data_IF_774780604302
#
_entry.id   IF_774780604302
#
_cell.length_a   1.000
_cell.length_b   1.000
_cell.length_c   1.000
_cell.angle_alpha   90.00
_cell.angle_beta   90.00
_cell.angle_gamma   90.00
#
_symmetry.space_group_name_H-M   'P 1'
#
loop_
_entity.id
_entity.type
_entity.pdbx_description
1 polymer ?
#
# COMPACT_ATOMS: atom_id res chain seq x y z
N UNK A 1 7.14 4.04 3.65
CA UNK A 1 6.29 4.56 4.60
C UNK A 1 5.07 3.74 5.13
N UNK A 2 4.58 3.62 5.83
CA UNK A 2 3.61 2.25 6.54
C UNK A 2 4.10 1.08 6.13
N UNK A 3 5.32 0.52 5.51
CA UNK A 3 5.49 -0.59 5.03
C UNK A 3 6.18 -1.31 6.36
N UNK A 4 5.88 -3.01 6.47
CA UNK A 4 6.42 -3.41 7.44
C UNK A 4 7.98 -3.34 8.23
N UNK A 5 7.95 -2.92 9.03
CA UNK A 5 9.48 -2.82 9.68
C UNK A 5 10.75 -4.23 9.79
N UNK A 6 9.77 -4.66 10.11
CA UNK A 6 10.71 -6.47 10.11
C UNK A 6 10.70 -7.52 8.25
N UNK A 7 10.33 -6.67 7.46
CA UNK A 7 10.49 -7.15 6.21
C UNK A 7 11.25 -6.17 5.35
N UNK A 8 11.30 -6.80 3.91
CA UNK A 8 12.11 -5.97 2.77
C UNK A 8 11.41 -6.56 1.58
N UNK A 9 11.20 -5.64 0.31
CA UNK A 9 10.91 -6.30 -0.87
C UNK A 9 12.15 -5.84 -1.71
N UNK A 10 12.39 -6.98 -2.35
CA UNK A 10 13.60 -6.79 -3.31
C UNK A 10 13.35 -7.02 -4.77
N UNK A 11 12.86 -5.60 -5.87
CA UNK A 11 12.04 -5.96 -7.17
C UNK A 11 12.82 -4.78 -8.26
N UNK A 12 12.34 -4.95 -9.07
CA UNK A 12 12.65 -3.39 -9.78
C UNK A 12 11.21 -3.16 -9.78
N UNK A 13 11.38 -1.55 -9.82
CA UNK A 13 10.55 -0.71 -9.75
C UNK A 13 9.33 -0.85 -10.72
N UNK A 14 9.93 -0.77 -12.13
CA UNK A 14 8.87 -1.47 -13.59
C UNK A 14 7.70 -2.82 -13.29
N UNK A 15 8.48 -3.66 -11.84
CA UNK A 15 7.54 -4.70 -11.76
C UNK A 15 6.46 -4.31 -11.08
N UNK A 16 6.09 -3.52 -10.82
CA UNK A 16 5.22 -2.82 -9.78
C UNK A 16 4.50 -2.09 -10.34
N UNK A 17 3.20 -2.56 -10.60
CA UNK A 17 1.84 -1.78 -11.11
C UNK A 17 0.69 -1.75 -10.34
N UNK A 18 -0.01 -0.23 -10.54
CA UNK A 18 -1.47 -0.04 -10.16
C UNK A 18 -2.37 0.09 -11.41
N UNK A 19 -3.32 -1.07 -11.23
CA UNK A 19 -4.32 -0.94 -13.03
C UNK A 19 -5.35 -0.31 -12.39
N UNK A 20 -6.49 0.53 -13.05
CA UNK A 20 -7.08 1.26 -13.01
C UNK A 20 -8.30 0.92 -13.73
N UNK A 21 -9.56 0.40 -13.35
CA UNK A 21 -10.55 0.11 -14.39
C UNK A 21 -11.31 0.91 -15.45
N UNK A 22 -11.09 1.26 -16.64
CA UNK A 22 -11.56 2.42 -17.13
C UNK A 22 -13.55 2.94 -16.88
N UNK A 23 -13.18 3.84 -16.95
CA UNK A 23 -15.06 4.76 -16.36
C UNK A 23 -15.75 4.32 -15.56
N UNK A 24 -14.74 3.61 -14.30
CA UNK A 24 -15.51 3.08 -12.49
C UNK A 24 -15.22 4.42 -11.75
N UNK A 25 -14.33 5.63 -12.43
CA UNK A 25 -14.54 6.82 -11.48
C UNK A 25 -15.51 7.11 -11.15
N UNK A 26 -16.12 7.25 -9.86
CA UNK A 26 -17.22 7.79 -9.15
C UNK A 26 -17.03 9.42 -8.48
N UNK A 27 -17.59 10.49 -8.48
CA UNK A 27 -17.16 11.56 -7.26
C UNK A 27 -18.51 12.22 -7.27
N UNK A 28 -18.71 12.47 -5.89
CA UNK A 28 -20.17 13.29 -5.55
C UNK A 28 -19.56 14.01 -4.27
N UNK A 29 -20.38 15.24 -4.51
CA UNK A 29 -20.00 16.02 -3.61
C UNK A 29 -21.55 16.35 -2.44
N UNK A 30 -21.39 16.57 -1.64
CA UNK A 30 -22.66 16.37 -1.20
C UNK A 30 -22.51 17.69 0.27
N UNK A 31 -23.37 18.21 0.35
CA UNK A 31 -23.30 19.60 1.16
C UNK A 31 -24.14 19.14 2.27
N UNK A 32 -23.42 19.57 3.86
CA UNK A 32 -24.23 18.54 4.95
C UNK A 32 -24.68 19.41 5.49
N UNK A 33 -25.50 20.07 5.79
CA UNK A 33 -25.76 21.33 6.67
C UNK A 33 -26.05 21.09 8.32
N UNK A 34 -25.71 20.03 8.45
CA UNK A 34 -26.12 19.23 9.66
C UNK A 34 -24.92 19.25 10.70
N UNK A 35 -23.70 19.48 9.47
CA UNK A 35 -22.22 19.55 9.73
C UNK A 35 -21.25 20.78 9.94
N UNK A 36 -22.14 21.71 8.65
CA UNK A 36 -21.37 22.41 8.25
C UNK A 36 -20.39 22.04 7.62
N UNK A 37 -20.13 21.32 6.87
CA UNK A 37 -19.42 20.76 6.13
C UNK A 37 -19.45 20.38 4.39
N UNK A 38 -18.77 20.40 3.31
CA UNK A 38 -19.03 19.74 2.20
C UNK A 38 -18.17 18.18 2.59
N UNK A 39 -19.26 16.92 1.78
CA UNK A 39 -18.64 15.46 2.23
C UNK A 39 -18.08 15.30 0.90
N UNK A 40 -16.99 15.01 0.55
CA UNK A 40 -16.40 14.50 -0.55
C UNK A 40 -16.75 12.95 -0.69
N UNK A 41 -17.53 12.10 -1.58
CA UNK A 41 -17.72 10.70 -1.96
C UNK A 41 -16.61 10.11 -2.76
N UNK A 42 -15.59 9.78 -3.03
CA UNK A 42 -14.79 9.01 -4.60
C UNK A 42 -14.97 7.52 -3.99
N UNK A 43 -15.42 7.02 -5.44
CA UNK A 43 -15.01 5.64 -5.48
C UNK A 43 -14.20 5.73 -7.15
N UNK A 44 -13.25 4.16 -7.07
CA UNK A 44 -12.14 4.02 -7.78
C UNK A 44 -12.81 2.34 -7.97
N UNK A 45 -11.96 1.54 -9.27
CA UNK A 45 -11.67 0.16 -9.05
C UNK A 45 -10.30 0.26 -9.80
N UNK A 46 -9.63 -0.18 -8.64
CA UNK A 46 -8.06 -0.39 -8.43
C UNK A 46 -7.54 -1.89 -8.42
N UNK A 47 -6.39 -2.55 -9.05
CA UNK A 47 -5.20 -3.51 -8.67
C UNK A 47 -4.49 -3.23 -8.50
N UNK A 48 -3.65 -3.79 -7.14
CA UNK A 48 -2.10 -3.99 -7.09
C UNK A 48 -1.67 -5.36 -7.55
N UNK A 49 -0.83 -4.96 -8.48
CA UNK A 49 -0.47 -6.29 -9.38
C UNK A 49 1.13 -6.06 -9.67
N UNK A 50 1.71 -6.93 -9.22
CA UNK A 50 3.22 -7.45 -9.75
C UNK A 50 3.26 -8.61 -10.99
N UNK A 51 3.79 -7.54 -12.00
CA UNK A 51 3.76 -8.25 -13.37
C UNK A 51 4.63 -9.67 -13.36
N UNK A 52 5.71 -9.88 -12.76
CA UNK A 52 6.24 -11.19 -12.73
C UNK A 52 6.72 -11.21 -11.19
N UNK A 53 6.21 -12.52 -10.91
CA UNK A 53 6.60 -12.86 -9.80
C UNK A 53 7.96 -13.53 -9.28
N UNK A 54 8.81 -13.94 -10.64
CA UNK A 54 10.13 -14.37 -10.55
C UNK A 54 10.94 -13.64 -10.61
N UNK A 55 10.77 -12.42 -10.60
CA UNK A 55 11.63 -11.08 -10.77
C UNK A 55 11.49 -10.41 -9.35
N UNK A 56 10.74 -10.93 -7.92
CA UNK A 56 10.42 -10.52 -6.94
C UNK A 56 10.85 -11.20 -5.99
N UNK A 57 11.29 -10.65 -4.61
CA UNK A 57 11.62 -11.74 -3.43
C UNK A 57 11.25 -10.52 -2.27
N UNK A 58 10.56 -11.16 -1.35
CA UNK A 58 10.33 -10.57 0.09
C UNK A 58 10.63 -11.36 1.02
N UNK A 59 11.25 -10.65 1.93
CA UNK A 59 11.88 -10.94 3.10
C UNK A 59 10.94 -10.46 4.39
N UNK A 60 10.77 -11.68 5.24
CA UNK A 60 9.83 -11.30 6.20
C UNK A 60 9.87 -11.66 7.56
N UNK A 61 10.06 -11.22 9.11
CA UNK A 61 10.70 -11.82 9.78
C UNK A 61 11.78 -11.67 10.18
N UNK A 62 12.41 -10.36 10.02
CA UNK A 62 13.84 -10.05 10.33
C UNK A 62 14.02 -9.32 11.70
N UNK A 63 14.60 -10.30 12.66
CA UNK A 63 15.15 -9.92 13.87
C UNK A 63 16.60 -9.29 13.61
N UNK A 64 16.63 -7.66 14.37
CA UNK A 64 17.70 -7.31 14.86
C UNK A 64 18.26 -7.49 16.17
N UNK A 65 19.46 -7.73 15.89
CA UNK A 65 20.14 -8.55 17.53
C UNK A 65 20.08 -6.89 18.57
N UNK A 66 19.56 -7.57 19.71
CA UNK A 66 19.50 -6.39 20.96
C UNK A 66 20.77 -5.72 20.94
N UNK A 67 20.74 -4.98 21.75
CA UNK A 67 21.81 -3.64 22.38
C UNK A 67 22.69 -4.45 23.25
N UNK A 68 22.21 -4.94 23.95
CA UNK A 68 23.05 -5.79 24.89
C UNK A 68 23.50 -7.05 24.66
N UNK A 69 23.54 -7.45 23.48
CA UNK A 69 24.12 -8.95 22.86
C UNK A 69 23.33 -10.18 23.55
N UNK A 70 22.06 -9.95 24.12
CA UNK A 70 21.43 -10.79 24.63
C UNK A 70 20.93 -12.13 23.52
N UNK A 71 20.71 -11.72 22.54
CA UNK A 71 19.66 -12.54 21.53
C UNK A 71 18.99 -11.73 20.28
N UNK A 72 17.82 -11.84 19.67
CA UNK A 72 17.38 -11.16 18.28
C UNK A 72 16.00 -10.88 19.03
N UNK A 73 15.56 -9.67 18.34
CA UNK A 73 14.02 -8.98 18.57
C UNK A 73 13.68 -8.17 17.61
#
# INVERSE_FOLDING_TARGET
PFFPDDAFLITPLSNLSIYTQRNTTRLAYLDNPRKDRIEEYRSLNEAYVIEDYDACCLVEGILVPKADGSGWE
#
